data_IF_269300531590
#
_entry.id   IF_269300531590
#
_cell.length_a   1.000
_cell.length_b   1.000
_cell.length_c   1.000
_cell.angle_alpha   90.00
_cell.angle_beta   90.00
_cell.angle_gamma   90.00
#
_symmetry.space_group_name_H-M   'P 1'
#
loop_
_entity.id
_entity.type
_entity.pdbx_description
1 polymer ?
#
# COMPACT_ATOMS: atom_id res chain seq x y z
N UNK A 1 -51.64 45.56 -0.95
CA UNK A 1 -50.40 46.14 -1.48
C UNK A 1 -49.42 45.70 -0.43
N UNK A 2 -48.32 45.29 -0.65
CA UNK A 2 -47.44 44.06 -0.34
C UNK A 2 -46.67 44.60 0.55
N UNK A 3 -47.34 42.97 1.92
CA UNK A 3 -46.11 42.79 2.56
C UNK A 3 -44.67 42.59 2.45
N UNK A 4 -43.70 43.11 2.53
CA UNK A 4 -42.02 42.25 2.52
C UNK A 4 -41.92 42.07 3.80
N UNK A 5 -41.47 40.72 4.30
CA UNK A 5 -40.93 40.40 5.03
C UNK A 5 -39.38 40.16 4.26
N UNK A 6 -38.27 41.07 5.42
CA UNK A 6 -37.03 40.98 5.42
C UNK A 6 -36.71 39.87 6.09
N UNK A 7 -36.88 38.38 5.42
CA UNK A 7 -35.96 37.33 6.36
C UNK A 7 -34.24 37.67 6.47
N UNK A 8 -34.28 37.86 7.27
CA UNK A 8 -32.76 37.82 7.99
C UNK A 8 -32.36 36.74 7.74
N UNK A 9 -31.77 36.34 6.98
CA UNK A 9 -30.95 34.85 7.32
C UNK A 9 -29.53 34.81 8.04
N UNK A 10 -29.46 34.49 8.89
CA UNK A 10 -28.59 34.86 10.27
C UNK A 10 -27.43 33.46 9.51
N UNK A 11 -26.64 33.69 8.69
CA UNK A 11 -25.78 32.44 8.28
C UNK A 11 -24.97 32.09 9.32
N UNK A 12 -25.01 30.90 10.53
CA UNK A 12 -24.65 30.76 11.43
C UNK A 12 -23.32 29.88 10.23
N UNK A 13 -22.22 30.67 10.38
CA UNK A 13 -20.40 30.22 10.39
C UNK A 13 -20.36 29.21 11.38
N UNK A 14 -20.85 27.96 11.15
CA UNK A 14 -20.17 26.95 11.81
C UNK A 14 -18.46 27.12 12.12
N UNK A 15 -18.06 28.12 12.61
CA UNK A 15 -16.67 27.44 13.43
C UNK A 15 -16.18 26.28 13.66
N UNK A 16 -15.67 25.22 12.41
CA UNK A 16 -15.65 24.02 13.40
C UNK A 16 -14.37 24.19 14.24
N UNK A 17 -14.77 24.37 15.57
CA UNK A 17 -13.24 24.36 16.45
C UNK A 17 -12.25 23.14 15.75
N UNK A 18 -10.89 23.84 15.57
CA UNK A 18 -9.90 23.03 14.94
C UNK A 18 -9.26 22.13 16.29
N UNK A 19 -9.96 20.91 16.51
CA UNK A 19 -9.23 20.14 17.44
C UNK A 19 -9.67 18.97 17.17
N UNK A 20 -9.69 18.35 15.55
CA UNK A 20 -9.51 16.96 15.37
C UNK A 20 -8.31 16.63 15.01
N UNK A 21 -6.77 16.40 15.70
CA UNK A 21 -5.63 15.74 15.21
C UNK A 21 -6.04 13.97 15.15
N UNK A 22 -6.82 14.05 13.83
CA UNK A 22 -7.62 12.61 14.06
C UNK A 22 -6.68 11.64 13.04
N UNK A 23 -5.73 11.23 14.10
CA UNK A 23 -4.46 9.99 13.46
C UNK A 23 -5.50 9.15 12.24
N UNK A 24 -6.00 9.28 11.10
CA UNK A 24 -6.63 8.20 10.71
C UNK A 24 -6.01 6.99 9.62
N UNK A 25 -5.97 5.66 9.84
CA UNK A 25 -5.02 4.70 9.00
C UNK A 25 -5.55 4.05 8.56
N UNK A 26 -4.95 4.23 7.30
CA UNK A 26 -5.19 3.18 6.18
C UNK A 26 -5.30 1.32 6.35
N UNK A 27 -6.26 1.29 4.95
CA UNK A 27 -5.93 -0.68 5.51
C UNK A 27 -5.04 -0.99 5.94
N UNK A 28 -4.77 -1.59 7.01
CA UNK A 28 -3.56 -2.49 7.36
C UNK A 28 -3.30 -3.45 5.91
N UNK A 29 -2.42 -3.76 5.25
CA UNK A 29 -1.56 -4.54 4.57
C UNK A 29 -0.99 -5.53 5.06
N UNK A 30 -0.94 -6.76 4.97
CA UNK A 30 -0.24 -7.87 5.28
C UNK A 30 1.01 -7.67 5.02
N UNK A 31 1.35 -8.00 6.53
CA UNK A 31 2.97 -7.79 6.43
C UNK A 31 4.02 -8.93 5.59
N UNK A 32 4.30 -8.89 4.42
CA UNK A 32 5.07 -9.56 3.69
C UNK A 32 6.76 -10.11 4.30
N UNK A 33 7.14 -11.23 4.77
CA UNK A 33 8.00 -11.46 5.00
C UNK A 33 9.25 -11.72 3.59
N UNK A 34 10.55 -11.13 3.97
CA UNK A 34 11.16 -11.47 2.95
C UNK A 34 11.19 -10.71 1.23
N UNK A 35 9.95 -9.56 1.29
CA UNK A 35 10.13 -8.86 0.34
C UNK A 35 9.67 -7.18 0.33
N UNK A 36 10.27 -6.39 -0.33
CA UNK A 36 10.03 -5.37 -0.30
C UNK A 36 8.27 -4.69 -0.49
N UNK A 37 7.95 -3.77 -0.04
CA UNK A 37 6.41 -3.77 -0.28
C UNK A 37 6.75 -2.08 -0.77
N UNK A 38 5.93 -2.18 -1.39
CA UNK A 38 5.58 -0.63 -2.13
C UNK A 38 4.04 -0.56 -1.64
N UNK A 39 3.53 0.33 -1.38
CA UNK A 39 1.69 0.57 -1.40
C UNK A 39 1.08 1.77 -2.00
N UNK A 40 0.11 2.04 -2.65
CA UNK A 40 -0.60 2.78 -3.65
C UNK A 40 -1.92 2.90 -3.70
N UNK A 41 -1.81 3.85 -2.82
CA UNK A 41 -3.26 4.29 -2.50
C UNK A 41 -3.91 5.16 -3.56
N UNK A 42 -5.01 4.56 -3.88
CA UNK A 42 -5.66 5.27 -5.17
C UNK A 42 -6.86 5.79 -4.69
N UNK A 43 -7.17 7.40 -4.23
CA UNK A 43 -8.38 7.83 -3.91
C UNK A 43 -8.70 8.58 -5.24
N UNK A 44 -10.73 7.31 -5.10
CA UNK A 44 -11.22 8.12 -5.60
C UNK A 44 -11.93 9.32 -5.72
N UNK A 45 -11.94 10.50 -6.31
CA UNK A 45 -12.94 11.68 -6.56
C UNK A 45 -14.23 12.05 -6.53
N UNK A 46 -14.02 10.94 -7.74
CA UNK A 46 -15.95 10.74 -8.23
C UNK A 46 -15.92 9.35 -8.31
N UNK A 47 -16.93 8.86 -8.02
CA UNK A 47 -17.30 6.91 -8.27
C UNK A 47 -17.74 7.15 -9.90
N UNK A 48 -17.07 8.02 -10.63
CA UNK A 48 -17.59 7.93 -12.05
C UNK A 48 -16.21 7.47 -12.63
N UNK A 49 -14.85 6.95 -11.65
CA UNK A 49 -14.05 5.85 -12.38
C UNK A 49 -14.16 4.58 -13.05
N UNK A 50 -13.98 4.28 -14.19
CA UNK A 50 -14.72 3.41 -14.57
C UNK A 50 -13.50 2.33 -15.91
N UNK A 51 -12.62 2.11 -15.57
CA UNK A 51 -11.48 1.89 -16.07
C UNK A 51 -10.46 1.31 -14.95
N UNK A 52 -10.92 1.45 -14.15
CA UNK A 52 -10.08 1.06 -12.54
C UNK A 52 -9.01 -0.75 -12.60
N UNK A 53 -9.63 -1.67 -13.65
CA UNK A 53 -8.90 -2.76 -13.99
C UNK A 53 -7.72 -2.66 -14.81
N UNK A 54 -7.85 -1.73 -15.93
CA UNK A 54 -6.47 -1.56 -16.65
C UNK A 54 -5.93 -0.29 -15.85
N UNK A 55 -6.29 0.86 -15.22
CA UNK A 55 -5.15 1.21 -14.61
C UNK A 55 -4.36 0.66 -13.63
N UNK A 56 -4.94 -0.17 -12.94
CA UNK A 56 -4.26 -1.21 -11.79
C UNK A 56 -3.09 -2.01 -12.62
N UNK A 57 -3.87 -2.48 -14.06
CA UNK A 57 -2.66 -3.39 -15.12
C UNK A 57 -2.21 -2.53 -15.14
N UNK A 58 -1.60 -1.15 -16.13
CA UNK A 58 -1.23 -0.44 -16.18
C UNK A 58 0.15 -0.22 -15.35
N UNK A 59 -0.20 0.36 -13.94
CA UNK A 59 0.22 0.55 -12.85
C UNK A 59 1.44 -0.58 -12.41
N UNK A 60 1.04 -1.96 -12.22
CA UNK A 60 1.02 -3.40 -12.03
C UNK A 60 2.42 -3.64 -13.06
N UNK A 61 2.05 -3.87 -14.17
CA UNK A 61 2.80 -4.16 -15.46
C UNK A 61 4.02 -3.40 -15.58
N UNK A 62 3.72 -2.15 -15.39
CA UNK A 62 4.94 -1.06 -15.34
C UNK A 62 6.21 -1.00 -14.23
N UNK A 63 5.76 -1.65 -12.91
CA UNK A 63 6.47 -1.95 -12.53
C UNK A 63 7.21 -2.57 -12.53
N UNK A 64 6.45 -4.07 -12.99
CA UNK A 64 7.13 -5.56 -12.91
C UNK A 64 8.17 -5.35 -14.24
N UNK A 65 7.63 -4.52 -15.41
CA UNK A 65 8.94 -4.37 -16.06
C UNK A 65 10.25 -3.63 -15.73
N UNK A 66 10.34 -3.02 -14.35
CA UNK A 66 11.36 -2.95 -13.90
C UNK A 66 12.33 -3.87 -13.40
N UNK A 67 11.94 -5.53 -13.57
CA UNK A 67 12.70 -6.23 -13.41
C UNK A 67 12.83 -7.29 -12.12
N UNK A 68 12.16 -6.38 -11.08
CA UNK A 68 11.79 -7.04 -9.67
C UNK A 68 10.53 -7.66 -9.89
N UNK A 69 10.69 -9.11 -10.24
CA UNK A 69 9.60 -9.70 -9.86
C UNK A 69 9.04 -10.95 -8.49
N UNK A 70 10.25 -11.25 -8.22
CA UNK A 70 10.06 -11.98 -7.11
C UNK A 70 10.72 -11.97 -5.76
N UNK A 71 10.67 -10.40 -5.27
CA UNK A 71 11.32 -9.53 -4.29
C UNK A 71 10.20 -8.84 -4.02
N UNK A 72 9.47 -8.10 -4.67
CA UNK A 72 8.81 -7.14 -4.89
C UNK A 72 7.24 -7.20 -4.42
N UNK A 73 6.80 -6.85 -3.55
CA UNK A 73 5.02 -6.87 -3.49
C UNK A 73 4.47 -6.00 -3.53
N UNK A 74 3.74 -5.79 -4.50
CA UNK A 74 2.97 -4.04 -4.49
C UNK A 74 1.61 -4.35 -4.34
N UNK A 75 1.29 -3.75 -2.78
CA UNK A 75 -0.01 -3.51 -2.25
C UNK A 75 -0.81 -2.15 -2.79
N UNK A 76 -2.21 -2.74 -3.74
CA UNK A 76 -2.64 -1.84 -4.34
C UNK A 76 -4.13 -1.37 -3.65
N UNK A 77 -4.62 -0.08 -3.83
CA UNK A 77 -5.63 -0.16 -3.01
C UNK A 77 -6.46 1.00 -3.07
N UNK A 78 -7.51 0.83 -3.81
CA UNK A 78 -8.64 1.55 -3.87
C UNK A 78 -9.45 2.05 -2.63
N UNK A 79 -9.45 3.44 -2.09
CA UNK A 79 -10.22 4.39 -1.29
C UNK A 79 -11.18 4.90 -2.01
N UNK A 80 -12.08 4.47 -2.04
CA UNK A 80 -14.15 4.86 -2.46
C UNK A 80 -14.85 4.88 -1.38
N UNK A 81 -15.93 5.38 -1.61
CA UNK A 81 -17.03 5.64 -0.78
C UNK A 81 -16.97 4.03 0.10
N UNK A 82 -16.94 2.78 0.01
CA UNK A 82 -16.86 1.93 1.24
C UNK A 82 -15.94 2.07 2.24
N UNK A 83 -15.55 2.54 2.59
CA UNK A 83 -13.82 2.90 3.23
C UNK A 83 -14.02 3.56 4.19
N UNK A 84 -14.02 3.17 5.41
CA UNK A 84 -14.69 3.74 6.55
C UNK A 84 -14.26 5.73 6.53
N UNK A 85 -13.38 5.74 6.43
CA UNK A 85 -12.95 6.75 6.40
C UNK A 85 -13.02 8.12 4.90
N UNK A 86 -13.06 7.75 3.94
CA UNK A 86 -13.82 8.39 3.04
C UNK A 86 -14.92 9.37 3.21
N UNK A 87 -15.73 9.81 3.93
CA UNK A 87 -16.41 10.68 3.70
C UNK A 87 -16.13 11.86 4.49
N UNK A 88 -15.10 11.31 5.19
CA UNK A 88 -13.83 12.74 5.54
C UNK A 88 -13.32 13.49 4.33
N UNK A 89 -12.77 12.54 3.97
CA UNK A 89 -11.85 12.94 2.46
C UNK A 89 -12.89 13.55 1.30
N UNK A 90 -14.37 12.81 1.27
CA UNK A 90 -14.73 13.20 0.53
C UNK A 90 -15.42 14.70 0.57
N UNK A 91 -15.73 15.23 2.50
CA UNK A 91 -15.99 16.59 2.56
C UNK A 91 -14.99 17.57 2.44
N UNK A 92 -13.75 17.15 2.50
CA UNK A 92 -12.49 17.87 2.20
C UNK A 92 -12.13 18.12 0.80
N UNK A 93 -12.20 17.20 0.15
CA UNK A 93 -11.04 17.37 -1.19
C UNK A 93 -12.42 17.07 -2.48
N UNK A 94 -12.34 18.54 -3.13
CA UNK A 94 -12.81 18.34 -4.15
C UNK A 94 -12.35 18.65 -5.35
N UNK A 95 -13.24 18.64 -6.51
CA UNK A 95 -12.09 18.83 -7.71
C UNK A 95 -12.15 20.13 -8.17
N UNK A 96 -10.76 20.91 -7.70
CA UNK A 96 -10.52 22.11 -8.88
C UNK A 96 -10.07 22.35 -9.74
N UNK A 97 -10.05 23.40 -10.63
CA UNK A 97 -9.30 23.36 -11.50
C UNK A 97 -7.87 23.86 -11.87
N UNK A 98 -7.30 24.41 -10.77
CA UNK A 98 -5.84 24.39 -11.05
C UNK A 98 -5.19 23.01 -10.31
N UNK A 99 -4.46 22.77 -10.92
CA UNK A 99 -3.54 21.61 -10.73
C UNK A 99 -2.72 21.69 -10.09
N UNK A 100 -1.66 22.62 -9.74
CA UNK A 100 -0.74 22.64 -8.37
C UNK A 100 -1.97 22.54 -7.32
N UNK A 101 -2.85 23.85 -7.12
CA UNK A 101 -3.35 24.20 -6.25
C UNK A 101 -4.11 22.54 -5.52
N UNK A 102 -4.74 21.80 -6.47
CA UNK A 102 -5.29 20.45 -6.39
C UNK A 102 -4.07 19.45 -5.93
N UNK A 103 -3.32 19.64 -6.57
CA UNK A 103 -2.11 18.32 -6.07
C UNK A 103 -1.56 18.83 -4.57
N UNK A 104 -1.84 19.62 -4.29
CA UNK A 104 -0.93 20.51 -2.91
C UNK A 104 -1.90 20.50 -2.18
N UNK A 105 -3.29 20.70 -2.16
CA UNK A 105 -4.11 20.34 -1.28
C UNK A 105 -4.77 19.11 -0.88
N UNK A 106 -4.11 18.41 -1.63
CA UNK A 106 -3.92 16.73 -1.22
C UNK A 106 -3.11 16.41 -0.80
N UNK A 107 -2.25 16.63 -0.93
CA UNK A 107 -1.00 16.43 -0.09
C UNK A 107 -1.02 16.66 1.16
N UNK A 108 -1.62 17.60 1.44
CA UNK A 108 -1.66 18.09 2.77
C UNK A 108 -2.69 17.83 3.43
N UNK A 109 -3.81 17.27 3.16
CA UNK A 109 -4.63 16.57 4.06
C UNK A 109 -4.12 15.19 4.21
N UNK A 110 -3.48 14.71 3.36
CA UNK A 110 -2.59 13.05 3.87
C UNK A 110 -2.31 13.38 4.61
N UNK A 111 -1.24 14.25 4.95
CA UNK A 111 0.08 14.50 5.77
C UNK A 111 -0.85 15.20 6.70
N UNK A 112 -1.66 15.69 6.94
CA UNK A 112 -2.36 16.17 8.20
C UNK A 112 -2.97 14.69 8.30
N UNK A 113 -3.55 14.25 8.71
CA UNK A 113 -4.49 13.11 8.48
C UNK A 113 -4.17 11.82 8.89
N UNK A 114 -3.35 11.45 7.77
CA UNK A 114 -2.31 9.87 7.85
C UNK A 114 -0.69 10.01 8.28
N UNK A 115 -0.87 8.62 8.99
CA UNK A 115 0.76 8.29 9.05
C UNK A 115 1.56 8.01 7.93
N UNK A 116 2.25 9.17 7.91
CA UNK A 116 3.31 8.70 6.54
C UNK A 116 4.39 7.92 6.56
N UNK A 117 4.53 6.61 5.31
CA UNK A 117 6.15 5.72 5.65
C UNK A 117 6.62 6.49 3.80
N UNK A 118 7.79 6.29 4.30
CA UNK A 118 8.54 6.00 2.44
C UNK A 118 8.34 5.61 1.15
N UNK A 119 7.46 4.54 1.66
CA UNK A 119 7.12 3.43 0.65
C UNK A 119 5.49 3.50 0.23
N UNK A 120 4.93 4.55 1.14
CA UNK A 120 3.57 4.85 0.41
C UNK A 120 3.18 5.95 -0.01
N UNK A 121 2.55 5.77 -1.59
CA UNK A 121 2.24 6.09 -2.61
C UNK A 121 0.95 6.51 -2.75
N UNK A 122 0.20 7.92 -3.08
CA UNK A 122 -0.89 8.59 -2.86
C UNK A 122 -1.11 9.16 -4.31
N UNK A 123 -2.97 8.36 -5.16
CA UNK A 123 -3.07 9.32 -6.19
C UNK A 123 -4.39 9.88 -6.13
N UNK A 124 -4.58 10.69 -6.36
CA UNK A 124 -5.57 11.38 -6.46
C UNK A 124 -6.42 10.92 -8.12
N UNK A 125 -7.52 9.85 -8.12
CA UNK A 125 -8.19 9.97 -9.41
C UNK A 125 -9.71 10.24 -9.26
N UNK A 126 -9.79 10.89 -10.79
CA UNK A 126 -10.77 11.26 -11.05
C UNK A 126 -11.14 11.08 -12.58
N UNK A 127 -12.28 10.85 -13.46
CA UNK A 127 -12.42 10.77 -14.70
C UNK A 127 -11.90 11.61 -15.24
N UNK A 128 -12.04 13.09 -15.19
CA UNK A 128 -11.64 14.04 -16.53
C UNK A 128 -11.19 14.66 -16.24
N UNK A 129 -10.54 15.39 -17.26
CA UNK A 129 -9.10 16.15 -17.15
C UNK A 129 -8.57 17.02 -15.68
N UNK A 130 -7.98 17.29 -15.13
CA UNK A 130 -7.60 18.18 -14.34
C UNK A 130 -7.32 19.50 -15.44
N UNK A 131 -7.76 20.35 -14.75
CA UNK A 131 -7.71 21.70 -15.53
C UNK A 131 -9.01 22.73 -16.02
N UNK A 132 -9.19 23.05 -16.79
CA UNK A 132 -10.16 24.21 -17.07
C UNK A 132 -10.78 23.24 -18.26
N UNK A 133 -12.53 23.35 -18.60
CA UNK A 133 -12.62 22.69 -19.99
C UNK A 133 -11.89 22.94 -21.28
N UNK A 134 -10.81 23.82 -21.22
CA UNK A 134 -10.44 24.48 -22.63
C UNK A 134 -8.84 24.15 -22.66
N UNK A 135 -8.33 23.56 -21.44
CA UNK A 135 -6.64 23.27 -21.10
C UNK A 135 -6.96 22.26 -19.92
N UNK A 136 -6.82 21.06 -20.04
CA UNK A 136 -6.40 20.16 -19.50
C UNK A 136 -5.66 19.34 -19.28
N UNK A 137 -5.01 18.60 -18.17
CA UNK A 137 -4.09 17.61 -18.23
C UNK A 137 -4.32 16.46 -17.65
N UNK A 138 -4.02 15.51 -17.89
CA UNK A 138 -4.07 14.07 -17.17
C UNK A 138 -3.72 13.96 -16.06
N UNK A 139 -2.52 14.56 -15.83
CA UNK A 139 -1.96 14.35 -14.46
C UNK A 139 -1.25 15.42 -14.28
N UNK A 140 -0.44 14.75 -12.50
CA UNK A 140 0.49 15.85 -12.38
C UNK A 140 1.28 15.47 -11.05
N UNK A 141 2.48 15.75 -10.77
CA UNK A 141 3.17 15.20 -9.89
C UNK A 141 4.57 15.72 -9.84
N UNK A 142 5.31 16.30 -8.28
CA UNK A 142 6.59 16.50 -8.70
C UNK A 142 7.41 15.12 -8.32
N UNK A 143 8.63 15.56 -8.79
CA UNK A 143 9.73 14.27 -9.29
C UNK A 143 9.89 13.68 -7.56
N UNK A 144 10.07 12.47 -7.74
CA UNK A 144 10.44 11.94 -5.72
C UNK A 144 9.48 12.57 -5.16
N UNK A 145 8.45 12.76 -5.26
CA UNK A 145 7.06 12.85 -4.35
C UNK A 145 6.10 11.44 -3.90
N UNK A 146 5.81 11.71 -3.05
CA UNK A 146 4.77 10.60 -2.59
C UNK A 146 3.24 10.74 -3.20
N UNK A 147 3.08 11.96 -4.06
CA UNK A 147 1.67 12.22 -4.24
C UNK A 147 1.47 12.34 -5.62
N UNK A 148 0.39 11.94 -6.28
CA UNK A 148 0.20 12.74 -7.43
C UNK A 148 -1.34 12.92 -7.93
N UNK A 149 -1.61 13.82 -9.01
CA UNK A 149 -3.06 13.20 -9.43
C UNK A 149 -2.92 12.56 -10.88
N UNK A 150 -4.20 11.99 -11.19
CA UNK A 150 -4.52 11.19 -12.45
C UNK A 150 -5.62 11.47 -12.66
N UNK A 151 -6.32 11.11 -13.99
CA UNK A 151 -7.38 11.37 -14.35
C UNK A 151 -7.41 9.99 -15.23
N UNK A 152 -8.53 9.40 -15.28
CA UNK A 152 -8.91 8.04 -15.88
C UNK A 152 -9.30 8.10 -17.79
N UNK A 153 -9.38 9.16 -17.63
CA UNK A 153 -9.09 9.43 -19.60
C UNK A 153 -7.94 9.31 -20.13
N UNK A 154 -7.16 8.51 -19.41
CA UNK A 154 -6.34 7.79 -20.04
C UNK A 154 -5.74 7.15 -18.33
N UNK A 155 -5.45 5.70 -18.87
CA UNK A 155 -5.68 4.42 -17.98
C UNK A 155 -3.63 3.94 -17.64
N UNK A 156 -2.85 4.87 -18.80
CA UNK A 156 -1.36 4.95 -18.19
C UNK A 156 -1.16 6.21 -17.39
N UNK A 157 -2.16 6.76 -17.19
CA UNK A 157 -1.28 8.15 -16.61
C UNK A 157 -0.99 8.09 -15.30
N UNK A 158 -1.84 7.51 -14.32
CA UNK A 158 -1.52 7.01 -12.98
C UNK A 158 -0.19 5.91 -13.01
N UNK A 159 -0.13 5.11 -13.72
CA UNK A 159 1.75 4.75 -13.94
C UNK A 159 2.24 5.66 -14.25
N UNK A 160 2.24 6.42 -15.36
CA UNK A 160 3.67 7.40 -15.47
C UNK A 160 3.24 8.85 -14.69
N UNK A 161 2.83 9.12 -13.75
CA UNK A 161 2.75 9.69 -12.83
C UNK A 161 3.34 9.01 -11.08
N UNK A 162 3.38 7.96 -11.19
CA UNK A 162 3.96 7.09 -10.32
C UNK A 162 5.85 7.08 -10.34
N UNK A 163 5.76 6.75 -12.19
CA UNK A 163 6.95 6.81 -12.30
C UNK A 163 7.94 8.35 -12.11
N UNK A 164 7.33 9.59 -11.96
CA UNK A 164 8.23 10.23 -11.34
C UNK A 164 7.84 10.50 -9.61
N UNK A 165 7.04 10.40 -9.82
CA UNK A 165 7.26 10.18 -8.14
C UNK A 165 8.43 8.79 -7.67
N UNK A 166 8.83 7.64 -8.41
CA UNK A 166 10.19 7.12 -8.43
C UNK A 166 11.24 7.42 -9.11
N UNK A 167 11.20 8.57 -9.26
CA UNK A 167 12.48 9.20 -9.92
C UNK A 167 12.49 9.21 -11.28
N UNK A 168 12.09 8.30 -11.87
CA UNK A 168 11.63 8.40 -13.48
C UNK A 168 11.96 9.91 -14.33
N UNK A 169 12.18 10.27 -15.70
CA UNK A 169 12.33 11.75 -15.85
C UNK A 169 11.62 11.13 -17.44
N UNK A 170 10.53 12.26 -17.94
CA UNK A 170 10.50 12.00 -19.27
C UNK A 170 11.92 11.61 -20.58
N UNK A 171 11.02 10.78 -21.47
CA UNK A 171 12.15 10.10 -22.33
C UNK A 171 12.56 11.68 -23.25
N UNK A 172 14.09 11.67 -23.32
CA UNK A 172 14.07 13.15 -24.24
C UNK A 172 14.31 12.67 -25.83
N UNK A 173 13.58 10.97 -26.05
CA UNK A 173 13.97 10.84 -27.45
C UNK A 173 13.12 8.88 -27.62
N UNK A 174 12.05 8.62 -28.57
CA UNK A 174 11.37 7.46 -28.79
C UNK A 174 11.77 7.92 -30.29
N UNK A 175 12.27 6.81 -31.00
CA UNK A 175 12.60 6.73 -32.40
C UNK A 175 10.77 6.90 -33.31
N UNK A 176 10.69 7.39 -34.08
CA UNK A 176 9.39 8.11 -34.75
C UNK A 176 8.62 6.54 -35.34
N UNK A 177 8.86 5.36 -35.27
CA UNK A 177 9.13 3.83 -36.04
C UNK A 177 8.63 2.65 -34.70
N UNK A 178 8.47 3.13 -33.51
CA UNK A 178 7.95 2.67 -32.58
C UNK A 178 6.58 2.48 -32.62
N UNK A 179 5.43 1.54 -32.19
CA UNK A 179 4.24 1.58 -32.65
C UNK A 179 4.05 1.53 -30.86
N UNK A 180 4.59 1.24 -29.73
CA UNK A 180 4.31 1.41 -28.34
C UNK A 180 5.68 2.38 -28.05
N UNK A 181 5.59 3.21 -27.01
CA UNK A 181 6.40 3.72 -26.28
C UNK A 181 6.54 3.44 -25.01
N UNK A 182 7.87 3.62 -24.35
CA UNK A 182 8.12 3.83 -22.82
C UNK A 182 6.92 4.38 -21.87
N UNK A 183 6.68 3.93 -20.78
CA UNK A 183 5.60 5.08 -20.02
C UNK A 183 6.08 6.55 -19.59
N UNK A 184 6.96 6.69 -19.52
CA UNK A 184 7.46 8.15 -19.30
C UNK A 184 7.93 8.81 -20.51
N UNK A 185 6.97 8.59 -21.92
CA UNK A 185 6.84 9.15 -22.87
C UNK A 185 6.01 10.50 -22.64
N UNK A 186 6.36 11.36 -23.23
CA UNK A 186 5.65 12.54 -22.95
C UNK A 186 4.40 12.63 -24.50
N UNK A 187 3.21 12.49 -24.47
CA UNK A 187 1.75 12.00 -24.38
C UNK A 187 2.04 12.79 -25.96
N UNK A 188 1.85 11.99 -27.30
CA UNK A 188 1.78 12.22 -28.75
C UNK A 188 0.43 11.06 -29.05
N UNK A 189 -0.06 12.41 -30.56
CA UNK A 189 -1.30 11.77 -30.98
C UNK A 189 -0.91 10.42 -32.07
N UNK A 190 -0.08 9.91 -31.67
CA UNK A 190 0.40 8.87 -33.25
C UNK A 190 0.91 8.24 -32.30
N UNK A 191 1.42 7.57 -31.03
CA UNK A 191 2.01 6.62 -30.56
C UNK A 191 1.31 6.40 -28.90
N UNK A 192 1.04 5.11 -29.03
CA UNK A 192 0.58 4.33 -27.94
C UNK A 192 1.27 4.03 -26.78
N UNK A 193 1.26 4.68 -25.70
CA UNK A 193 1.84 4.47 -24.24
C UNK A 193 2.22 2.97 -23.80
N UNK A 194 3.09 2.56 -23.33
CA UNK A 194 3.55 1.13 -22.99
C UNK A 194 3.62 0.67 -21.36
N UNK A 195 3.53 -0.41 -20.92
CA UNK A 195 3.38 -0.86 -19.77
C UNK A 195 5.06 -1.40 -19.50
N UNK A 196 6.30 -0.12 -19.96
CA UNK A 196 7.28 -0.54 -19.80
C UNK A 196 8.35 0.87 -19.65
N UNK A 197 8.99 0.25 -18.67
CA UNK A 197 10.45 1.37 -18.59
C UNK A 197 11.29 1.93 -19.68
N UNK A 198 11.87 2.84 -19.98
CA UNK A 198 13.12 2.41 -21.10
C UNK A 198 14.17 2.20 -20.10
N UNK A 199 15.43 1.94 -20.79
CA UNK A 199 16.73 0.89 -20.12
C UNK A 199 16.83 2.79 -18.86
N UNK A 200 17.23 3.70 -18.84
CA UNK A 200 17.96 5.08 -18.35
C UNK A 200 16.58 4.66 -16.81
N UNK A 201 14.98 4.60 -16.90
CA UNK A 201 14.20 4.52 -16.06
C UNK A 201 14.19 3.49 -15.10
N UNK A 202 14.69 2.22 -16.13
CA UNK A 202 14.56 0.80 -15.19
C UNK A 202 15.82 0.96 -14.04
N UNK A 203 16.95 1.34 -14.64
CA UNK A 203 17.90 1.93 -13.24
C UNK A 203 17.81 2.65 -11.98
N UNK A 204 16.99 4.06 -12.47
CA UNK A 204 16.31 4.76 -11.61
C UNK A 204 15.20 4.54 -11.04
N UNK A 205 14.18 3.67 -11.36
CA UNK A 205 13.03 2.94 -10.60
C UNK A 205 13.60 1.95 -9.82
N UNK A 206 14.57 0.76 -10.14
CA UNK A 206 15.08 0.48 -9.31
C UNK A 206 15.87 1.01 -8.02
N UNK A 207 16.83 1.96 -8.28
CA UNK A 207 16.99 2.66 -7.24
C UNK A 207 16.07 3.19 -5.89
N UNK A 208 14.98 3.57 -6.18
CA UNK A 208 13.78 3.84 -5.84
C UNK A 208 13.33 2.31 -4.41
N UNK A 209 13.21 1.75 -5.09
CA UNK A 209 12.65 0.15 -4.33
C UNK A 209 14.08 -0.45 -3.58
N UNK A 210 15.11 -0.33 -4.18
CA UNK A 210 16.46 -0.21 -3.18
C UNK A 210 16.55 0.42 -1.90
N UNK A 211 15.66 1.35 -2.45
CA UNK A 211 15.77 2.53 -0.98
C UNK A 211 14.40 1.82 0.31
N UNK A 212 13.38 1.76 -0.20
CA UNK A 212 12.40 1.05 0.59
C UNK A 212 12.76 -0.34 1.53
N UNK A 213 14.47 -0.27 2.23
CA UNK A 213 14.86 -1.31 2.43
C UNK A 213 13.92 -1.62 3.68
N UNK A 214 13.68 -2.69 3.45
CA UNK A 214 12.85 -3.79 4.81
C UNK A 214 13.99 -5.29 4.76
N UNK A 215 15.01 -5.02 4.11
CA UNK A 215 16.37 -5.73 4.56
C UNK A 215 17.20 -5.65 4.34
N UNK A 216 18.75 -5.82 5.09
CA UNK A 216 20.19 -6.21 4.29
C UNK A 216 20.32 -7.24 3.98
N UNK A 217 21.63 -7.87 2.97
CA UNK A 217 21.86 -9.18 2.15
C UNK A 217 22.25 -9.96 3.27
N UNK A 218 21.78 -9.89 4.45
CA UNK A 218 22.01 -11.14 5.78
C UNK A 218 21.61 -10.51 6.86
N UNK A 219 20.74 -11.38 7.12
CA UNK A 219 20.09 -11.34 8.66
C UNK A 219 19.61 -10.72 9.55
N UNK A 220 18.75 -11.20 10.61
CA UNK A 220 17.93 -11.22 11.54
C UNK A 220 16.79 -9.53 11.86
N UNK A 221 14.97 -10.54 11.54
CA UNK A 221 14.37 -9.41 11.70
C UNK A 221 14.29 -8.92 12.87
N UNK A 222 14.25 -7.51 13.02
CA UNK A 222 14.23 -6.97 14.60
C UNK A 222 12.47 -5.91 14.09
N UNK A 223 11.55 -6.50 14.65
CA UNK A 223 10.16 -5.63 14.92
C UNK A 223 10.52 -5.07 16.24
N UNK A 224 10.53 -3.92 16.68
CA UNK A 224 10.23 -2.90 17.58
C UNK A 224 8.35 -2.48 17.16
N UNK A 225 7.90 -2.94 18.23
CA UNK A 225 6.39 -2.77 18.15
C UNK A 225 5.82 -1.23 18.23
N UNK A 226 6.78 -0.79 18.56
CA UNK A 226 6.01 0.73 18.28
C UNK A 226 5.54 1.55 17.25
N UNK A 227 4.37 1.06 16.67
CA UNK A 227 3.55 1.51 15.82
C UNK A 227 1.87 1.05 16.42
N UNK A 228 1.63 1.67 17.47
CA UNK A 228 -0.02 1.31 17.97
C UNK A 228 -0.23 2.46 16.69
N UNK A 229 -1.92 1.43 16.12
CA UNK A 229 -3.25 2.24 16.44
C UNK A 229 -4.12 1.58 16.68
N UNK A 230 -4.91 1.52 17.25
CA UNK A 230 -5.98 0.35 18.03
C UNK A 230 -7.34 0.92 17.62
N UNK A 231 -7.75 0.91 16.42
CA UNK A 231 -9.11 1.26 16.20
C UNK A 231 -9.53 -0.22 14.38
N UNK A 232 -10.10 -1.10 15.59
CA UNK A 232 -11.04 -2.01 14.99
C UNK A 232 -11.39 -1.88 13.42
N UNK A 233 -11.70 -3.39 13.07
CA UNK A 233 -12.61 -4.15 12.37
C UNK A 233 -12.48 -4.29 10.74
N UNK A 234 -11.70 -4.52 9.85
CA UNK A 234 -12.00 -5.85 9.27
C UNK A 234 -12.70 -5.34 7.63
N UNK A 235 -13.14 -4.32 7.46
CA UNK A 235 -13.34 -4.37 6.23
C UNK A 235 -12.48 -4.84 4.63
N UNK A 236 -12.17 -5.20 4.63
CA UNK A 236 -11.29 -5.71 3.68
C UNK A 236 -10.10 -6.95 3.96
N UNK A 237 -11.00 -8.01 4.86
CA UNK A 237 -10.24 -8.87 5.33
C UNK A 237 -11.19 -10.34 5.00
N UNK A 238 -11.82 -10.39 3.42
CA UNK A 238 -12.74 -11.46 3.67
C UNK A 238 -12.41 -12.94 3.97
N UNK A 239 -11.20 -12.75 3.90
CA UNK A 239 -10.04 -14.19 3.91
C UNK A 239 -9.62 -14.63 5.16
N UNK A 240 -9.85 -13.72 6.07
CA UNK A 240 -9.23 -13.65 7.63
C UNK A 240 -10.19 -13.92 8.75
N UNK A 241 -11.70 -14.02 8.65
CA UNK A 241 -12.87 -14.06 9.28
C UNK A 241 -12.39 -15.62 9.82
N UNK A 242 -11.85 -16.55 9.09
CA UNK A 242 -11.47 -18.09 9.49
C UNK A 242 -10.86 -18.35 10.75
N UNK A 243 -9.87 -16.87 10.91
CA UNK A 243 -8.83 -17.20 12.20
C UNK A 243 -9.51 -16.77 12.90
N UNK A 244 -10.96 -16.81 13.21
CA UNK A 244 -11.86 -16.10 14.41
C UNK A 244 -11.76 -17.02 15.95
N UNK A 245 -10.91 -17.37 16.32
CA UNK A 245 -10.39 -17.42 17.39
C UNK A 245 -9.49 -16.70 18.02
N UNK A 246 -8.85 -15.70 17.49
CA UNK A 246 -8.41 -14.56 18.16
C UNK A 246 -8.94 -13.52 18.22
N UNK A 247 -9.24 -12.42 18.91
CA UNK A 247 -9.46 -11.19 18.56
C UNK A 247 -8.59 -10.20 17.79
N UNK A 248 -8.97 -10.38 16.71
CA UNK A 248 -8.09 -9.61 15.50
C UNK A 248 -7.19 -8.20 15.55
N UNK A 249 -7.70 -7.69 16.56
CA UNK A 249 -7.54 -6.60 17.12
C UNK A 249 -5.97 -6.60 17.66
N UNK A 250 -5.45 -7.26 18.48
CA UNK A 250 -4.33 -8.26 19.26
C UNK A 250 -3.51 -8.76 18.50
N UNK A 251 -3.73 -9.41 17.55
CA UNK A 251 -2.47 -10.31 17.10
C UNK A 251 -2.09 -9.92 15.83
N UNK A 252 -0.87 -9.95 15.47
CA UNK A 252 0.01 -9.28 14.43
C UNK A 252 -0.19 -10.43 13.78
N UNK A 253 -0.10 -10.29 12.18
CA UNK A 253 -0.15 -11.19 10.90
C UNK A 253 0.84 -10.86 10.09
N UNK A 254 1.55 -11.73 9.93
CA UNK A 254 2.49 -11.80 8.70
C UNK A 254 2.31 -13.16 7.51
N UNK A 255 2.66 -12.13 6.49
CA UNK A 255 2.65 -13.65 5.42
C UNK A 255 4.06 -13.79 4.82
N UNK A 256 4.33 -15.04 4.92
CA UNK A 256 5.31 -16.13 4.65
C UNK A 256 5.09 -16.51 3.49
N UNK A 257 5.84 -16.36 2.19
CA UNK A 257 5.94 -17.27 0.80
C UNK A 257 6.81 -17.94 1.28
N UNK A 258 6.33 -19.40 0.98
CA UNK A 258 7.04 -20.83 1.52
C UNK A 258 7.15 -21.40 0.53
N UNK A 259 8.24 -22.44 0.14
CA UNK A 259 8.53 -23.46 -0.82
C UNK A 259 9.33 -24.38 -0.31
N UNK A 260 8.60 -25.84 -0.81
CA UNK A 260 8.91 -26.94 -0.32
C UNK A 260 10.40 -27.69 -0.23
N UNK A 261 10.75 -26.67 -1.01
CA UNK A 261 12.67 -27.14 -0.71
C UNK A 261 13.18 -26.16 0.20
N UNK A 262 12.50 -25.75 0.92
CA UNK A 262 13.44 -24.91 2.48
C UNK A 262 12.66 -25.96 3.64
N UNK A 263 13.02 -25.76 4.71
CA UNK A 263 12.87 -25.81 6.17
C UNK A 263 12.50 -24.70 6.77
N UNK A 264 11.55 -24.06 7.66
CA UNK A 264 11.40 -22.58 8.36
C UNK A 264 11.59 -22.94 9.71
N UNK A 265 12.53 -21.98 10.50
CA UNK A 265 12.35 -21.64 11.79
C UNK A 265 12.27 -19.92 12.15
N UNK A 266 11.00 -20.32 12.57
CA UNK A 266 10.27 -18.66 13.25
C UNK A 266 10.02 -18.68 14.78
N UNK A 267 10.88 -17.68 15.31
CA UNK A 267 10.90 -17.52 16.94
C UNK A 267 10.84 -16.01 17.05
N UNK A 268 10.07 -16.38 17.84
CA UNK A 268 10.46 -14.88 19.12
C UNK A 268 11.31 -14.75 19.65
N UNK A 269 12.38 -14.08 19.50
CA UNK A 269 13.76 -13.54 19.96
C UNK A 269 13.81 -13.13 21.58
N UNK A 270 12.67 -11.87 20.88
CA UNK A 270 12.36 -10.73 22.78
C UNK A 270 10.85 -10.13 22.63
N UNK A 271 10.42 -9.95 23.54
CA UNK A 271 9.09 -9.84 23.66
C UNK A 271 8.98 -9.33 25.05
N UNK A 272 7.85 -8.12 25.75
CA UNK A 272 7.54 -7.74 26.68
C UNK A 272 6.33 -8.52 27.30
N UNK A 273 5.49 -9.67 26.60
CA UNK A 273 4.70 -10.35 26.99
C UNK A 273 5.27 -11.60 26.69
N UNK A 274 3.82 -12.41 26.97
CA UNK A 274 4.02 -13.86 26.92
C UNK A 274 3.32 -13.95 25.78
N UNK A 275 4.10 -14.73 24.58
CA UNK A 275 3.71 -14.71 23.34
C UNK A 275 3.06 -16.29 22.94
N UNK A 276 2.32 -16.23 21.54
CA UNK A 276 1.67 -17.70 21.22
C UNK A 276 2.38 -17.23 19.37
N UNK A 277 2.71 -18.38 18.99
CA UNK A 277 2.71 -18.61 17.61
C UNK A 277 2.06 -19.58 17.14
N UNK A 278 1.30 -19.26 16.16
CA UNK A 278 0.48 -19.97 15.47
C UNK A 278 0.83 -19.70 13.59
N UNK A 279 0.76 -20.60 13.08
CA UNK A 279 1.06 -20.98 11.59
C UNK A 279 -0.29 -21.41 10.49
N UNK A 280 -0.81 -20.71 9.81
CA UNK A 280 -2.44 -20.87 9.10
C UNK A 280 -1.38 -21.34 7.25
N UNK A 281 -2.46 -21.78 6.66
CA UNK A 281 -2.28 -22.22 5.57
C UNK A 281 -2.83 -21.09 4.51
N UNK A 282 -3.45 -20.92 3.34
CA UNK A 282 -4.12 -20.05 2.33
C UNK A 282 -5.66 -20.17 2.49
N UNK A 283 -5.84 -21.04 3.50
CA UNK A 283 -7.36 -21.54 3.44
C UNK A 283 -7.90 -21.19 4.99
N UNK A 284 -6.59 -20.68 5.90
CA UNK A 284 -6.80 -20.36 7.29
C UNK A 284 -7.04 -22.10 8.03
N UNK A 285 -6.19 -23.05 7.48
CA UNK A 285 -6.07 -24.01 8.18
C UNK A 285 -4.68 -24.26 9.45
N UNK A 286 -4.80 -24.41 10.32
CA UNK A 286 -3.55 -24.15 11.13
C UNK A 286 -2.37 -25.37 10.98
N UNK A 287 -1.45 -25.16 10.41
CA UNK A 287 -0.41 -26.19 10.14
C UNK A 287 0.45 -26.26 11.25
N UNK A 288 0.66 -25.32 12.03
CA UNK A 288 1.59 -25.79 13.59
C UNK A 288 1.24 -24.35 14.49
N UNK A 289 1.30 -24.49 15.83
CA UNK A 289 1.72 -23.75 16.87
C UNK A 289 2.42 -23.93 17.64
N UNK A 290 3.01 -23.08 18.83
CA UNK A 290 3.92 -22.91 19.67
C UNK A 290 3.58 -21.91 20.56
N UNK A 291 3.58 -22.30 22.07
CA UNK A 291 3.33 -21.43 22.98
C UNK A 291 4.55 -20.91 23.60
N UNK A 292 5.73 -22.23 24.22
CA UNK A 292 6.82 -22.04 25.27
C UNK A 292 7.79 -23.50 24.78
N UNK A 293 8.31 -22.95 23.87
CA UNK A 293 9.43 -23.80 23.12
C UNK A 293 10.89 -22.61 22.88
N UNK A 294 10.55 -21.51 22.90
CA UNK A 294 12.41 -20.36 22.90
C UNK A 294 12.28 -20.52 24.55
N UNK A 295 13.52 -19.48 25.08
CA UNK A 295 14.54 -19.18 25.48
C UNK A 295 13.63 -18.51 26.59
N UNK A 296 12.30 -18.90 27.26
CA UNK A 296 11.90 -18.26 28.50
C UNK A 296 10.39 -19.26 28.12
N UNK A 297 9.25 -17.95 28.31
CA UNK A 297 7.95 -17.75 27.70
C UNK A 297 7.92 -17.36 25.89
N UNK A 298 9.00 -17.69 25.49
CA UNK A 298 8.87 -17.19 23.83
C UNK A 298 8.48 -18.76 22.96
N UNK A 299 7.80 -18.01 21.59
CA UNK A 299 7.35 -19.55 21.02
C UNK A 299 8.63 -19.51 20.14
N UNK A 300 8.99 -20.55 20.02
CA UNK A 300 9.90 -21.10 18.45
C UNK A 300 9.17 -22.22 17.82
N UNK A 301 9.04 -22.55 16.61
CA UNK A 301 8.92 -23.38 15.27
C UNK A 301 9.90 -23.46 14.72
N UNK A 302 10.41 -24.80 14.82
CA UNK A 302 12.15 -25.28 14.23
C UNK A 302 11.25 -26.47 12.98
N UNK A 303 12.72 -26.11 11.72
CA UNK A 303 12.22 -27.05 11.13
C UNK A 303 10.76 -27.31 9.92
N UNK A 304 10.60 -26.82 10.21
CA UNK A 304 8.74 -26.46 9.48
C UNK A 304 8.82 -26.39 7.92
N UNK A 305 8.10 -27.88 7.43
CA UNK A 305 8.25 -27.89 5.85
C UNK A 305 6.73 -27.46 5.87
N UNK A 306 6.50 -26.55 4.62
CA UNK A 306 5.14 -26.13 4.32
C UNK A 306 5.06 -27.06 3.06
N UNK A 307 5.11 -28.37 3.17
CA UNK A 307 4.83 -28.94 1.87
C UNK A 307 4.23 -28.58 0.19
N UNK A 308 2.99 -28.36 -0.02
CA UNK A 308 2.62 -28.20 -1.28
C UNK A 308 2.22 -26.73 -1.04
N UNK A 309 2.59 -26.10 -0.29
CA UNK A 309 1.98 -24.61 0.03
C UNK A 309 2.62 -23.67 -0.93
N UNK A 310 2.13 -22.72 -0.83
CA UNK A 310 3.08 -21.30 -1.32
C UNK A 310 3.28 -20.57 -0.39
N UNK A 311 2.28 -20.12 0.32
CA UNK A 311 2.47 -18.96 1.29
C UNK A 311 1.43 -19.66 3.07
N UNK A 312 2.38 -19.13 3.38
CA UNK A 312 1.36 -19.51 5.10
C UNK A 312 1.67 -18.43 5.42
N UNK A 313 1.05 -18.32 6.94
CA UNK A 313 0.52 -16.97 7.57
C UNK A 313 1.16 -17.27 8.90
N UNK A 314 1.66 -16.27 9.69
CA UNK A 314 2.62 -16.29 11.06
C UNK A 314 1.86 -15.33 11.71
N UNK A 315 1.09 -16.13 13.02
CA UNK A 315 0.06 -15.12 13.67
C UNK A 315 0.68 -15.13 14.94
N UNK A 316 1.36 -14.18 15.40
CA UNK A 316 1.58 -13.33 16.52
C UNK A 316 0.81 -12.89 17.60
N UNK A 317 0.36 -13.99 19.07
CA UNK A 317 -0.13 -13.42 19.88
C UNK A 317 0.43 -13.17 21.44
N UNK A 318 -0.78 -12.79 22.31
CA UNK A 318 -0.25 -12.90 23.26
C UNK A 318 -1.25 -13.92 24.25
N UNK A 319 -0.60 -14.39 25.49
CA UNK A 319 -1.90 -15.14 26.64
C UNK A 319 -2.56 -14.17 27.41
N UNK A 320 -3.53 -14.83 27.54
CA UNK A 320 -4.60 -13.52 28.04
C UNK A 320 -4.73 -12.19 27.28
N UNK A 321 -5.01 -12.69 25.81
CA UNK A 321 -4.68 -11.05 25.31
C UNK A 321 -3.64 -10.13 25.67
N UNK A 322 -2.48 -10.38 26.17
CA UNK A 322 -1.47 -9.59 26.59
C UNK A 322 -0.79 -9.48 24.91
N UNK A 323 -0.47 -7.92 24.86
CA UNK A 323 0.85 -7.63 23.66
C UNK A 323 1.18 -6.58 23.80
N UNK A 324 2.26 -6.30 23.20
CA UNK A 324 3.71 -5.24 23.14
C UNK A 324 4.76 -5.62 22.43
N UNK A 325 5.39 -5.08 22.82
CA UNK A 325 6.86 -5.45 21.56
C UNK A 325 7.80 -6.64 22.10
N UNK A 326 7.82 -6.88 20.40
CA UNK A 326 8.34 -8.34 20.10
C UNK A 326 9.17 -7.78 19.02
N UNK A 327 9.95 -8.91 18.64
CA UNK A 327 11.06 -9.01 18.10
C UNK A 327 10.65 -10.97 17.28
N UNK A 328 10.27 -11.19 15.62
CA UNK A 328 10.22 -12.53 15.33
C UNK A 328 11.27 -12.25 14.21
N UNK A 329 12.46 -13.65 14.08
CA UNK A 329 12.99 -14.07 13.35
C UNK A 329 12.47 -14.81 12.94
N UNK A 330 12.89 -15.15 11.61
CA UNK A 330 12.35 -15.98 10.46
C UNK A 330 14.03 -16.65 9.75
N UNK A 331 14.24 -17.97 9.63
CA UNK A 331 14.72 -18.46 8.89
C UNK A 331 14.71 -19.32 8.34
N UNK A 332 15.41 -19.48 7.09
CA UNK A 332 15.06 -21.03 6.29
C UNK A 332 16.17 -21.70 5.61
N UNK A 333 16.16 -22.27 5.70
CA UNK A 333 17.34 -23.35 5.08
C UNK A 333 17.08 -24.57 4.17
N UNK A 334 18.06 -24.76 3.34
CA UNK A 334 17.47 -25.84 2.24
C UNK A 334 16.86 -27.74 2.89
N UNK A 335 16.04 -27.59 2.64
CA UNK A 335 15.63 -29.41 3.01
C UNK A 335 16.49 -30.60 2.37
N UNK A 336 17.92 -30.94 2.91
CA UNK A 336 18.19 -32.08 2.51
C UNK A 336 17.36 -33.04 2.19
N UNK A 337 17.60 -33.14 0.65
CA UNK A 337 16.52 -34.51 0.13
C UNK A 337 17.62 -35.47 0.31
N UNK A 338 17.78 -36.46 0.99
CA UNK A 338 18.36 -37.82 0.78
C UNK A 338 17.82 -38.23 -0.54
N UNK A 339 18.60 -38.38 -0.88
CA UNK A 339 18.80 -39.30 -2.44
C UNK A 339 18.05 -40.72 -2.03
#
# INVERSE_FOLDING_TARGET
MNKLFLSLSIVFFYLFPSSYASNFELPEIPRIIGMKTIKIWLWELDSSVDDRDDIENYIISTIESSGYKSDLHIALSWLDSNYKNYQHFDDVIHKIDDSDDQLNGFSDYIQANYKFKNNDYHILMTESKWGSIFVGIFGKTYINSHFCIASDDSESTAAHELGHMLGAKHNSSTSWWTWTAPIMKTQSLFVRIGEFWSNDNKSTVRKSFDSFLNFPKSKRIFFASNSYSTVDSTNNAPKYEMLGRWNASKAIIYKLPVNSNFKYTIEIEKADFDTYLYIYDEKGNEINQNDDSGVGLKSKLSSLSFNSHREAYIVVSGFNNKHGNFTLKVEREYSIQRK
#
